data_IF_521446282229
#
_entry.id   IF_521446282229
#
_cell.length_a   1.000
_cell.length_b   1.000
_cell.length_c   1.000
_cell.angle_alpha   90.00
_cell.angle_beta   90.00
_cell.angle_gamma   90.00
#
_symmetry.space_group_name_H-M   'P 1'
#
loop_
_entity.id
_entity.type
_entity.pdbx_description
1 polymer ?
#
# COMPACT_ATOMS: atom_id res chain seq x y z
N UNK A 1 -23.03 -13.98 -22.98
CA UNK A 1 -22.01 -13.45 -23.93
C UNK A 1 -21.60 -12.43 -23.20
N UNK A 2 -21.14 -11.99 -22.76
CA UNK A 2 -20.45 -10.43 -22.22
C UNK A 2 -18.97 -10.84 -23.08
N UNK A 3 -18.08 -10.32 -23.45
CA UNK A 3 -16.40 -10.75 -23.46
C UNK A 3 -15.77 -9.83 -22.44
N UNK A 4 -15.74 -11.35 -21.68
CA UNK A 4 -14.08 -11.36 -20.68
C UNK A 4 -12.87 -10.10 -21.98
N UNK A 5 -12.36 -9.01 -21.60
CA UNK A 5 -11.48 -8.40 -21.96
C UNK A 5 -10.27 -9.38 -21.56
N UNK A 6 -10.00 -10.86 -21.97
CA UNK A 6 -8.16 -10.45 -21.77
C UNK A 6 -7.39 -8.93 -21.99
N UNK A 7 -7.18 -8.46 -21.39
CA UNK A 7 -5.74 -7.84 -21.15
C UNK A 7 -5.65 -7.30 -20.02
N UNK A 8 -4.95 -8.23 -19.17
CA UNK A 8 -3.46 -7.79 -18.57
C UNK A 8 -2.98 -9.10 -17.90
N UNK A 9 -2.15 -9.48 -19.52
CA UNK A 9 -1.14 -10.02 -18.87
C UNK A 9 0.12 -9.40 -18.70
N UNK A 10 0.44 -9.10 -17.44
CA UNK A 10 1.47 -8.83 -16.82
C UNK A 10 2.61 -9.73 -17.07
N UNK A 11 3.13 -10.60 -18.08
CA UNK A 11 3.69 -11.41 -18.28
C UNK A 11 5.45 -10.83 -17.83
N UNK A 12 6.20 -10.34 -16.62
CA UNK A 12 7.04 -10.79 -15.86
C UNK A 12 6.43 -11.70 -14.65
N UNK A 13 7.06 -13.03 -14.22
CA UNK A 13 6.74 -13.22 -12.90
C UNK A 13 7.95 -12.81 -12.09
N UNK A 14 8.46 -12.14 -11.96
CA UNK A 14 8.73 -11.54 -10.68
C UNK A 14 7.41 -11.64 -9.53
N UNK A 15 6.99 -12.31 -8.59
CA UNK A 15 6.49 -11.95 -7.26
C UNK A 15 6.55 -10.26 -7.09
N UNK A 16 6.25 -9.49 -7.72
CA UNK A 16 6.24 -8.18 -7.26
C UNK A 16 5.76 -8.00 -5.84
N UNK A 17 6.20 -8.05 -4.70
CA UNK A 17 5.72 -8.18 -3.56
C UNK A 17 5.32 -6.57 -3.24
N UNK A 18 4.70 -6.00 -3.23
CA UNK A 18 3.66 -4.66 -3.12
C UNK A 18 3.64 -4.65 -1.69
N UNK A 19 4.74 -3.41 -1.47
CA UNK A 19 4.96 -2.14 -0.08
C UNK A 19 3.81 -1.74 -0.14
N UNK A 20 3.30 -1.30 1.16
CA UNK A 20 2.37 -0.49 1.52
C UNK A 20 2.55 0.52 2.53
N UNK A 21 2.95 1.62 2.51
CA UNK A 21 3.32 2.53 3.81
C UNK A 21 2.02 3.41 4.27
N UNK A 22 1.42 3.46 5.58
CA UNK A 22 0.56 3.86 6.14
C UNK A 22 1.25 5.23 6.64
N UNK A 23 1.33 6.25 6.37
CA UNK A 23 2.01 7.67 7.29
C UNK A 23 1.30 8.14 7.54
N UNK A 24 1.44 9.21 8.86
CA UNK A 24 0.52 10.42 9.75
C UNK A 24 1.12 10.57 10.96
N UNK A 25 0.76 11.95 10.83
CA UNK A 25 1.43 12.70 11.75
C UNK A 25 0.82 12.51 13.30
N UNK A 26 -0.38 11.75 13.59
CA UNK A 26 -1.16 10.98 14.59
C UNK A 26 -1.14 9.95 14.32
N UNK A 27 -1.62 9.41 14.84
CA UNK A 27 -1.48 7.22 14.94
C UNK A 27 -1.97 6.58 13.32
N UNK A 28 -1.65 7.30 12.26
CA UNK A 28 -1.79 6.68 10.94
C UNK A 28 -3.04 5.78 11.30
N UNK A 29 -4.07 5.41 11.80
CA UNK A 29 -5.34 4.71 11.68
C UNK A 29 -6.45 4.76 11.10
N UNK A 30 -6.46 6.20 10.20
CA UNK A 30 -7.49 7.10 9.19
C UNK A 30 -6.56 6.43 8.08
N UNK A 31 -5.24 6.53 7.91
CA UNK A 31 -4.41 6.53 6.58
C UNK A 31 -4.91 4.54 6.57
N UNK A 32 -4.58 3.84 7.52
CA UNK A 32 -4.43 2.07 7.82
C UNK A 32 -5.88 1.99 7.17
N UNK A 33 -7.20 2.46 7.79
CA UNK A 33 -8.62 1.92 7.54
C UNK A 33 -8.62 1.97 6.18
N UNK A 34 -8.44 3.28 5.76
CA UNK A 34 -9.17 4.22 4.55
C UNK A 34 -7.89 2.99 3.61
N UNK A 35 -6.84 3.17 3.62
CA UNK A 35 -6.14 2.43 2.61
C UNK A 35 -6.39 1.03 2.57
N UNK A 36 -6.73 0.36 3.58
CA UNK A 36 -7.14 -0.93 3.71
C UNK A 36 -8.44 -1.29 2.51
N UNK A 37 -9.46 -0.55 2.84
CA UNK A 37 -10.68 -0.37 2.21
C UNK A 37 -10.59 -0.40 0.85
N UNK A 38 -9.70 1.04 0.46
CA UNK A 38 -9.31 1.16 -0.87
C UNK A 38 -8.48 -0.11 -1.69
N UNK A 39 -7.75 -0.43 -0.92
CA UNK A 39 -6.93 -2.09 -1.79
C UNK A 39 -7.76 -3.27 -1.67
N UNK A 40 -8.62 -3.34 -0.94
CA UNK A 40 -9.22 -4.61 -1.12
C UNK A 40 -9.90 -4.72 -2.04
N UNK A 41 -10.09 -3.57 -3.12
CA UNK A 41 -10.90 -3.72 -4.41
C UNK A 41 -9.98 -4.15 -5.21
N UNK A 42 -9.15 -4.34 -5.41
CA UNK A 42 -7.90 -5.15 -6.19
C UNK A 42 -7.63 -6.25 -5.86
N UNK A 43 -7.41 -7.71 -6.44
CA UNK A 43 -6.86 -8.58 -6.36
C UNK A 43 -5.38 -8.91 -6.04
N UNK A 44 -4.72 -8.11 -5.23
CA UNK A 44 -3.05 -8.04 -4.91
C UNK A 44 -2.65 -8.45 -3.93
N UNK A 45 -1.56 -9.11 -3.96
CA UNK A 45 -0.68 -9.18 -2.61
C UNK A 45 0.02 -8.49 -2.28
N UNK A 46 -0.25 -7.98 -0.74
CA UNK A 46 0.57 -6.48 -0.75
C UNK A 46 0.90 -6.76 0.89
N UNK A 47 2.40 -6.65 1.47
CA UNK A 47 2.64 -6.16 3.01
C UNK A 47 2.44 -4.71 3.21
N UNK A 48 1.44 -4.84 4.34
CA UNK A 48 1.60 -3.09 4.85
C UNK A 48 1.96 -3.02 6.01
N UNK A 49 2.50 -1.82 6.07
CA UNK A 49 3.34 -1.02 7.40
C UNK A 49 2.51 0.17 7.72
N UNK A 50 2.72 0.56 8.97
CA UNK A 50 1.97 1.50 9.82
C UNK A 50 3.09 2.51 9.98
N UNK A 51 3.28 3.45 10.17
CA UNK A 51 4.46 4.58 10.86
C UNK A 51 3.37 5.41 10.90
N UNK A 52 3.11 5.64 12.59
CA UNK A 52 2.48 6.49 13.09
C UNK A 52 3.52 7.70 13.79
N UNK A 53 2.96 8.94 13.93
CA UNK A 53 3.93 9.83 14.46
C UNK A 53 4.95 10.63 13.99
N UNK A 54 5.43 10.90 12.65
CA UNK A 54 5.84 11.40 11.73
C UNK A 54 5.48 12.72 11.11
N UNK A 55 5.95 13.44 12.70
CA UNK A 55 5.68 14.99 12.47
C UNK A 55 6.71 16.03 11.93
N UNK A 56 7.73 15.60 12.18
CA UNK A 56 9.00 16.21 11.58
C UNK A 56 9.89 15.38 10.71
N UNK A 57 10.71 16.42 10.46
CA UNK A 57 11.70 15.84 9.23
C UNK A 57 12.61 14.69 9.53
N UNK A 58 13.39 15.42 10.72
CA UNK A 58 14.28 14.06 11.67
C UNK A 58 13.80 12.62 11.77
N UNK A 59 12.53 12.81 12.22
CA UNK A 59 11.62 11.42 12.34
C UNK A 59 11.38 10.66 11.39
N UNK A 60 11.14 11.34 10.25
CA UNK A 60 11.43 10.98 8.56
C UNK A 60 12.84 9.95 7.93
N UNK A 61 13.46 10.98 8.42
CA UNK A 61 14.55 10.57 8.24
C UNK A 61 15.49 9.26 9.15
N UNK A 62 14.81 9.17 10.39
CA UNK A 62 15.11 8.09 11.15
C UNK A 62 14.84 6.45 10.66
N UNK A 63 13.37 7.07 10.38
CA UNK A 63 12.56 5.60 10.07
C UNK A 63 12.73 5.39 8.35
N UNK A 64 13.49 5.88 7.89
CA UNK A 64 13.56 5.86 5.79
C UNK A 64 14.88 4.56 5.51
N UNK A 65 15.08 3.45 6.94
CA UNK A 65 16.38 2.63 6.60
C UNK A 65 15.68 1.53 6.19
#
# INVERSE_FOLDING_TARGET
>A
MILSLNSINCDNNELVDRTVFFISDGTAITAEVLGHAVLSQFPLKMKSYTLPFVSSVERAEEIKK
#
